data_IF_221741124854
#
_entry.id   IF_221741124854
#
_cell.length_a   1.000
_cell.length_b   1.000
_cell.length_c   1.000
_cell.angle_alpha   90.00
_cell.angle_beta   90.00
_cell.angle_gamma   90.00
#
_symmetry.space_group_name_H-M   'P 1'
#
loop_
_entity.id
_entity.type
_entity.pdbx_description
1 polymer ?
#
# COMPACT_ATOMS: atom_id res chain seq x y z
N UNK A 1 -0.38 6.40 -33.54
CA UNK A 1 -1.61 6.35 -31.68
C UNK A 1 0.10 6.65 -30.78
N UNK A 2 0.23 7.80 -30.17
CA UNK A 2 1.58 7.69 -28.76
C UNK A 2 0.70 6.68 -27.88
N UNK A 3 1.98 5.99 -27.22
CA UNK A 3 1.66 5.54 -25.97
C UNK A 3 1.25 6.09 -24.39
N UNK A 4 0.48 6.05 -23.84
CA UNK A 4 0.58 6.73 -22.68
C UNK A 4 1.73 6.75 -22.00
N UNK A 5 1.71 7.97 -20.93
CA UNK A 5 3.03 8.53 -20.46
C UNK A 5 3.24 7.84 -18.95
N UNK A 6 2.93 6.26 -19.25
CA UNK A 6 3.54 5.53 -17.77
C UNK A 6 3.80 4.10 -17.96
N UNK A 7 4.99 4.22 -18.86
CA UNK A 7 6.13 2.89 -19.24
C UNK A 7 7.01 3.72 -19.32
N UNK A 8 7.79 3.76 -17.98
CA UNK A 8 9.69 3.56 -18.22
C UNK A 8 9.42 2.16 -17.04
N UNK A 9 10.41 1.40 -18.59
CA UNK A 9 11.29 0.22 -17.57
C UNK A 9 12.16 0.33 -16.55
N UNK A 10 12.24 -0.19 -15.48
CA UNK A 10 13.46 -0.53 -14.74
C UNK A 10 13.35 0.57 -13.22
N UNK A 11 11.99 0.68 -12.93
CA UNK A 11 12.12 1.55 -11.34
C UNK A 11 11.41 0.31 -10.71
N UNK A 12 12.28 -0.05 -9.71
CA UNK A 12 11.38 -0.67 -8.12
C UNK A 12 9.87 -0.36 -8.65
N UNK A 13 9.10 -1.32 -8.38
CA UNK A 13 7.50 -0.94 -8.13
C UNK A 13 6.91 0.26 -7.09
N UNK A 14 7.63 1.44 -7.04
CA UNK A 14 7.01 2.51 -6.20
C UNK A 14 5.56 2.45 -5.86
N UNK A 15 5.47 2.20 -4.75
CA UNK A 15 4.39 2.60 -3.70
C UNK A 15 4.20 3.91 -4.02
N UNK A 16 3.29 4.48 -4.54
CA UNK A 16 3.45 5.95 -4.87
C UNK A 16 3.92 6.25 -3.43
N UNK A 17 4.96 6.97 -3.24
CA UNK A 17 5.61 7.35 -1.94
C UNK A 17 4.28 8.74 -1.89
N UNK A 18 3.64 8.38 -0.36
CA UNK A 18 2.24 9.29 -0.08
C UNK A 18 0.64 8.90 -0.55
N UNK A 19 0.98 7.47 -1.18
CA UNK A 19 -0.45 6.90 -1.39
C UNK A 19 -1.27 6.81 -0.26
N UNK A 20 -1.25 6.43 0.85
CA UNK A 20 -1.56 6.11 1.78
C UNK A 20 -2.40 7.67 2.80
N UNK A 21 -1.28 8.44 2.17
CA UNK A 21 -2.08 10.44 2.66
C UNK A 21 -2.89 10.83 1.81
N UNK A 22 -3.01 10.61 0.83
CA UNK A 22 -3.51 10.71 -0.67
C UNK A 22 -4.67 10.30 -0.56
N UNK A 23 -4.47 9.01 -0.23
CA UNK A 23 -6.02 8.68 -0.06
C UNK A 23 -6.70 9.13 1.52
N UNK A 24 -5.85 9.04 3.07
CA UNK A 24 -6.71 9.49 3.93
C UNK A 24 -7.09 11.41 3.71
N UNK A 25 -6.29 11.84 2.87
CA UNK A 25 -6.71 13.36 2.41
C UNK A 25 -8.29 13.33 1.12
N UNK A 26 -8.21 12.57 0.72
CA UNK A 26 -9.33 11.89 -0.35
C UNK A 26 -11.13 11.87 0.30
N UNK A 27 -10.31 11.46 1.70
CA UNK A 27 -11.59 11.32 2.57
C UNK A 27 -11.66 12.20 3.34
N UNK A 28 -11.20 12.99 3.65
CA UNK A 28 -10.97 13.63 4.55
C UNK A 28 -10.63 14.07 5.95
N UNK A 29 -9.94 12.72 6.08
CA UNK A 29 -9.44 12.22 7.32
C UNK A 29 -8.45 12.65 8.08
N UNK A 30 -8.11 13.29 9.32
CA UNK A 30 -6.77 13.16 10.05
C UNK A 30 -5.74 12.23 10.03
N UNK A 31 -5.09 12.49 10.32
CA UNK A 31 -3.69 11.49 10.71
C UNK A 31 -4.16 10.85 12.03
N UNK A 32 -4.86 12.00 13.10
CA UNK A 32 -4.87 11.08 14.17
C UNK A 32 -6.52 9.96 13.94
N UNK A 33 -7.34 10.51 13.23
CA UNK A 33 -8.60 9.82 13.15
C UNK A 33 -8.19 8.37 12.90
N UNK A 34 -7.31 8.47 11.63
CA UNK A 34 -6.74 7.01 11.20
C UNK A 34 -6.32 6.20 12.41
N UNK A 35 -5.28 6.82 13.28
CA UNK A 35 -4.69 6.31 13.70
C UNK A 35 -5.00 5.81 14.69
N UNK A 36 -6.58 6.29 15.80
CA UNK A 36 -7.66 6.42 16.16
C UNK A 36 -8.41 5.10 16.56
N UNK A 37 -8.87 4.50 14.50
CA UNK A 37 -9.68 4.09 14.07
C UNK A 37 -8.82 3.12 14.02
N UNK A 38 -7.45 2.52 13.55
CA UNK A 38 -6.58 1.67 13.47
C UNK A 38 -6.41 0.89 14.95
N UNK A 39 -6.37 1.52 15.98
CA UNK A 39 -6.63 1.18 17.41
C UNK A 39 -7.28 0.26 17.54
N UNK A 40 -8.44 1.26 17.89
CA UNK A 40 -9.53 0.40 18.17
C UNK A 40 -10.02 -0.88 17.24
N UNK A 41 -9.37 -0.80 16.12
CA UNK A 41 -10.16 -2.34 15.63
C UNK A 41 -8.87 -3.12 15.78
N UNK A 42 -7.89 -2.77 16.25
CA UNK A 42 -6.40 -3.29 16.55
C UNK A 42 -5.76 -3.39 17.92
N UNK A 43 -6.55 -3.56 19.17
CA UNK A 43 -6.43 -3.26 20.30
C UNK A 43 -4.93 -3.69 20.89
N UNK A 44 -4.30 -5.27 20.25
CA UNK A 44 -3.47 -5.64 20.79
C UNK A 44 -1.63 -5.20 20.04
N UNK A 45 -2.54 -4.35 19.02
CA UNK A 45 -1.50 -3.49 18.16
C UNK A 45 -1.64 -2.35 17.92
N UNK A 46 -1.45 -1.61 18.70
CA UNK A 46 -1.72 0.49 18.23
C UNK A 46 -1.00 0.46 17.11
N UNK A 47 -1.88 1.63 16.41
CA UNK A 47 -0.51 2.11 15.64
C UNK A 47 -0.57 3.79 15.68
N UNK A 48 0.81 4.08 16.35
CA UNK A 48 1.13 5.28 16.32
C UNK A 48 0.98 6.09 15.41
N UNK A 49 0.82 7.50 15.59
CA UNK A 49 0.82 8.61 15.11
C UNK A 49 2.13 9.02 14.57
N UNK A 50 3.06 9.00 15.12
CA UNK A 50 4.39 8.85 14.92
C UNK A 50 4.75 7.87 13.42
N UNK A 51 4.02 6.41 14.01
CA UNK A 51 4.49 5.40 13.00
C UNK A 51 3.93 5.66 11.46
N UNK A 52 2.22 6.26 11.88
CA UNK A 52 1.50 6.67 10.97
C UNK A 52 2.46 7.61 9.85
N UNK A 53 2.49 8.52 10.55
CA UNK A 53 3.39 9.83 9.87
C UNK A 53 4.76 9.07 9.13
N UNK A 54 5.70 8.36 9.43
CA UNK A 54 6.67 7.27 9.17
C UNK A 54 5.88 6.81 7.27
N UNK A 55 4.93 6.22 7.69
CA UNK A 55 4.33 5.18 6.49
C UNK A 55 3.87 6.15 5.48
N UNK A 56 3.00 7.29 5.74
CA UNK A 56 2.57 8.30 5.00
C UNK A 56 3.82 9.19 4.41
N UNK A 57 4.47 9.05 4.73
CA UNK A 57 5.99 9.43 4.53
C UNK A 57 7.10 9.01 3.82
N UNK A 58 6.86 7.63 3.66
CA UNK A 58 7.62 6.47 2.68
C UNK A 58 8.99 6.43 3.83
N UNK A 59 8.49 6.73 4.92
CA UNK A 59 9.89 6.49 5.88
C UNK A 59 10.26 5.12 6.49
N UNK A 60 9.11 4.42 6.08
CA UNK A 60 8.43 3.20 7.22
C UNK A 60 8.22 2.14 5.81
N UNK A 61 7.99 1.13 5.39
CA UNK A 61 7.53 0.07 4.46
C UNK A 61 6.08 -0.43 5.25
N UNK A 62 5.10 -0.79 4.63
CA UNK A 62 3.83 -1.28 5.16
C UNK A 62 4.18 -2.98 5.41
N UNK A 63 5.11 -3.40 4.75
CA UNK A 63 5.25 -4.99 5.10
C UNK A 63 5.84 -4.65 6.50
N UNK A 64 6.66 -3.64 7.38
CA UNK A 64 7.30 -3.50 8.64
C UNK A 64 5.80 -3.59 9.56
N UNK A 65 4.49 -3.80 9.46
CA UNK A 65 3.41 -3.57 10.10
C UNK A 65 3.07 -4.88 10.27
N UNK A 66 1.93 -4.54 11.63
CA UNK A 66 1.56 -6.11 11.51
C UNK A 66 0.08 -6.54 10.48
N UNK A 67 -0.16 -7.67 10.14
CA UNK A 67 -1.06 -8.32 9.26
C UNK A 67 -2.26 -7.29 9.62
N UNK A 68 -2.90 -7.15 11.14
CA UNK A 68 -4.00 -6.49 11.75
C UNK A 68 -3.66 -5.22 11.49
N UNK A 69 -2.73 -4.65 11.45
CA UNK A 69 -2.76 -3.03 11.43
C UNK A 69 -3.14 -2.52 9.62
N UNK A 70 -2.27 -3.48 9.06
CA UNK A 70 -2.67 -3.12 7.51
C UNK A 70 -4.22 -3.60 7.28
N UNK A 71 -4.58 -4.47 7.79
CA UNK A 71 -5.72 -4.96 7.49
C UNK A 71 -7.23 -3.51 8.13
N UNK A 72 -6.70 -3.24 9.44
CA UNK A 72 -7.18 -2.00 9.80
C UNK A 72 -7.20 -0.37 9.45
N UNK A 73 -6.21 -0.53 8.73
CA UNK A 73 -5.61 0.55 8.02
C UNK A 73 -6.27 0.93 6.85
N UNK A 74 -6.74 -0.55 5.76
CA UNK A 74 -7.72 -0.79 4.77
C UNK A 74 -8.97 -0.31 5.02
N UNK A 75 -10.34 -0.83 6.25
CA UNK A 75 -10.98 -0.25 6.79
C UNK A 75 -10.96 0.75 7.08
N UNK A 76 -10.39 1.38 7.83
CA UNK A 76 -10.37 2.88 8.60
C UNK A 76 -10.25 4.26 7.41
N UNK A 77 -9.56 3.77 5.52
CA UNK A 77 -9.55 4.73 4.72
C UNK A 77 -10.81 4.18 3.78
N UNK A 78 -11.83 3.29 4.55
CA UNK A 78 -12.61 2.60 3.37
C UNK A 78 -12.37 2.35 2.04
N UNK A 79 -10.80 1.80 1.82
CA UNK A 79 -10.37 0.85 0.62
C UNK A 79 -11.00 -0.55 0.42
N UNK A 80 -11.68 -0.38 -0.84
CA UNK A 80 -11.61 -1.86 -1.35
C UNK A 80 -10.65 -2.63 -1.58
N UNK A 81 -11.08 -4.14 -0.91
CA UNK A 81 -9.45 -5.45 -0.80
C UNK A 81 -8.99 -5.75 -2.09
N UNK A 82 -9.66 -5.01 -3.24
CA UNK A 82 -9.23 -5.70 -5.01
C UNK A 82 -8.26 -4.66 -4.84
N UNK A 83 -8.55 -3.04 -4.61
CA UNK A 83 -7.75 -1.74 -5.01
C UNK A 83 -6.49 -1.96 -4.15
N UNK A 84 -6.74 -2.59 -2.37
CA UNK A 84 -5.37 -2.67 -1.88
C UNK A 84 -4.60 -3.87 -2.66
N UNK A 85 -4.92 -4.95 -2.64
CA UNK A 85 -4.21 -6.02 -3.40
C UNK A 85 -3.63 -5.15 -4.70
N UNK A 86 -4.56 -4.69 -5.62
CA UNK A 86 -3.81 -4.11 -6.78
C UNK A 86 -2.58 -3.30 -6.53
N UNK A 87 -2.56 -2.16 -5.50
CA UNK A 87 -1.39 -1.70 -4.92
C UNK A 87 -0.54 -2.13 -4.39
N UNK A 88 -0.57 -3.23 -3.25
CA UNK A 88 0.08 -3.92 -2.80
C UNK A 88 0.83 -5.06 -3.11
N UNK A 89 0.23 -5.94 -4.18
CA UNK A 89 0.32 -7.34 -4.42
C UNK A 89 1.56 -7.23 -5.67
N UNK A 90 1.60 -5.93 -6.82
CA UNK A 90 2.34 -5.92 -7.54
C UNK A 90 4.37 -5.97 -7.74
N UNK A 91 4.03 -7.18 -6.73
CA UNK A 91 5.77 -7.22 -6.58
C UNK A 91 6.09 -8.66 -6.52
N UNK A 92 5.14 -9.49 -6.73
CA UNK A 92 4.87 -11.53 -6.96
C UNK A 92 5.21 -11.64 -8.47
N UNK A 93 4.94 -11.25 -9.52
CA UNK A 93 4.41 -11.83 -10.68
C UNK A 93 5.25 -11.15 -11.74
N UNK A 94 6.44 -10.48 -11.81
CA UNK A 94 7.60 -10.02 -12.49
C UNK A 94 8.85 -11.18 -12.99
N UNK A 95 9.01 -12.16 -11.81
CA UNK A 95 9.65 -13.34 -12.09
C UNK A 95 9.51 -14.46 -12.64
N UNK A 96 7.85 -14.72 -12.91
CA UNK A 96 7.96 -16.14 -13.74
C UNK A 96 7.89 -15.34 -15.28
N UNK A 97 9.15 -15.55 -15.86
CA UNK A 97 8.82 -16.07 -17.40
C UNK A 97 8.20 -17.36 -17.49
N UNK A 98 7.44 -16.84 -18.70
CA UNK A 98 7.46 -18.41 -19.01
C UNK A 98 8.26 -18.83 -19.86
N UNK A 99 8.86 -20.09 -19.41
CA UNK A 99 10.13 -20.48 -20.06
C UNK A 99 9.22 -21.65 -21.24
N UNK A 100 9.15 -20.73 -22.60
CA UNK A 100 8.79 -21.35 -23.24
C UNK A 100 9.88 -22.61 -23.99
N UNK A 101 9.46 -23.73 -23.50
CA UNK A 101 10.32 -25.02 -23.75
C UNK A 101 10.16 -25.58 -25.27
N UNK A 102 10.35 -24.94 -26.02
CA UNK A 102 10.27 -25.02 -27.95
C UNK A 102 11.58 -26.21 -27.72
N UNK A 103 11.29 -27.19 -27.94
CA UNK A 103 12.11 -28.35 -28.99
C UNK A 103 11.92 -29.90 -28.06
N UNK A 104 11.74 -30.51 -28.77
CA UNK A 104 11.54 -30.90 -30.47
C UNK A 104 11.09 -32.58 -30.56
#
# INVERSE_FOLDING_TARGET
MPAPPYAREGQDPLLPRHWLRAVREARGLTQHAVAQGVTASVPEAPLTLSRLAHLEGGRLSLLSVRAGQMEGLRQVLDVPVLVWHRVFSEDRDSTASPTHSTAS
#
